data_IF_591561591251
#
_entry.id   IF_591561591251
#
_cell.length_a   1.000
_cell.length_b   1.000
_cell.length_c   1.000
_cell.angle_alpha   90.00
_cell.angle_beta   90.00
_cell.angle_gamma   90.00
#
_symmetry.space_group_name_H-M   'P 1'
#
loop_
_entity.id
_entity.type
_entity.pdbx_description
1 polymer ?
#
# COMPACT_ATOMS: atom_id res chain seq x y z
N UNK A 1 16.51 -17.41 4.88
CA UNK A 1 15.83 -17.93 4.00
C UNK A 1 14.79 -16.91 3.48
N UNK A 2 15.14 -17.17 1.57
CA UNK A 2 14.91 -16.02 1.12
C UNK A 2 13.39 -16.48 0.69
N UNK A 3 12.55 -17.46 0.54
CA UNK A 3 11.29 -17.78 0.43
C UNK A 3 10.16 -17.08 1.27
N UNK A 4 9.40 -16.61 1.20
CA UNK A 4 8.42 -15.39 2.25
C UNK A 4 7.54 -17.06 2.63
N UNK A 5 7.07 -16.81 4.32
CA UNK A 5 6.34 -17.90 4.64
C UNK A 5 5.30 -18.03 3.41
N UNK A 6 4.33 -19.47 3.27
CA UNK A 6 2.83 -19.17 2.81
C UNK A 6 1.96 -18.41 2.85
N UNK A 7 1.99 -18.40 4.49
CA UNK A 7 0.94 -17.54 4.72
C UNK A 7 1.03 -16.11 4.94
N UNK A 8 2.31 -15.45 4.49
CA UNK A 8 2.49 -14.07 4.06
C UNK A 8 2.12 -14.07 2.89
N UNK A 9 3.06 -14.98 2.32
CA UNK A 9 2.44 -14.32 0.48
C UNK A 9 1.11 -14.87 0.27
N UNK A 10 0.33 -15.69 0.69
CA UNK A 10 -1.53 -15.62 0.47
C UNK A 10 -2.15 -14.45 0.99
N UNK A 11 -1.85 -14.34 2.03
CA UNK A 11 -2.13 -13.00 2.56
C UNK A 11 -2.00 -11.85 1.61
N UNK A 12 -0.90 -11.91 1.84
CA UNK A 12 -0.52 -10.40 0.72
C UNK A 12 -1.06 -10.45 -0.40
N UNK A 13 -1.22 -11.54 -1.11
CA UNK A 13 -2.09 -11.54 -1.97
C UNK A 13 -3.31 -11.25 -2.98
N UNK A 14 -4.11 -11.83 -1.23
CA UNK A 14 -5.41 -11.75 -0.99
C UNK A 14 -5.54 -10.24 -0.74
N UNK A 15 -4.73 -9.69 0.00
CA UNK A 15 -4.71 -7.93 -0.16
C UNK A 15 -4.91 -7.25 -1.01
N UNK A 16 -4.08 -7.54 -2.40
CA UNK A 16 -4.66 -6.81 -3.70
C UNK A 16 -5.57 -7.34 -4.16
N UNK A 17 -6.80 -7.80 -3.91
CA UNK A 17 -8.22 -7.75 -4.45
C UNK A 17 -8.99 -6.88 -4.64
N UNK A 18 -8.78 -6.17 -3.40
CA UNK A 18 -9.83 -4.46 -3.55
C UNK A 18 -9.25 -3.81 -4.50
N UNK A 19 -7.71 -3.21 -4.98
CA UNK A 19 -7.18 -2.85 -5.71
C UNK A 19 -7.08 -3.12 -7.40
N UNK A 20 -7.43 -4.78 -7.77
CA UNK A 20 -7.48 -5.18 -8.87
C UNK A 20 -9.14 -4.87 -9.09
N UNK A 21 -10.09 -5.19 -8.14
CA UNK A 21 -11.50 -4.76 -8.00
C UNK A 21 -11.91 -3.32 -8.77
N UNK A 22 -11.59 -2.55 -7.97
CA UNK A 22 -11.35 -1.17 -8.24
C UNK A 22 -10.99 -0.88 -9.62
N UNK A 23 -10.08 -1.32 -10.40
CA UNK A 23 -9.17 -1.22 -11.67
C UNK A 23 -9.71 -1.84 -12.30
N UNK A 24 -10.52 -2.80 -12.24
CA UNK A 24 -11.23 -3.94 -13.57
C UNK A 24 -12.78 -2.64 -13.47
N UNK A 25 -13.28 -1.78 -12.11
CA UNK A 25 -14.66 -1.10 -12.22
C UNK A 25 -14.36 0.00 -13.11
N UNK A 26 -12.74 0.86 -12.85
CA UNK A 26 -12.70 1.96 -13.38
C UNK A 26 -12.11 1.86 -14.96
N UNK A 27 -12.13 0.79 -15.24
CA UNK A 27 -11.54 0.17 -16.88
C UNK A 27 -12.91 0.14 -17.47
N UNK A 28 -13.85 -0.64 -16.64
CA UNK A 28 -14.97 -1.08 -17.58
C UNK A 28 -16.18 -0.44 -17.08
N UNK A 29 -17.06 0.37 -17.60
CA UNK A 29 -18.08 1.66 -17.25
C UNK A 29 -18.88 0.25 -16.81
N UNK A 30 -19.47 -0.69 -17.52
CA UNK A 30 -20.57 -1.56 -16.94
C UNK A 30 -20.54 -2.16 -15.77
N UNK A 31 -19.14 -2.50 -15.47
CA UNK A 31 -18.63 -3.70 -14.41
C UNK A 31 -18.61 -2.25 -12.80
N UNK A 32 -18.25 -1.02 -13.51
CA UNK A 32 -18.45 -0.06 -12.69
C UNK A 32 -19.99 0.38 -11.69
N UNK A 33 -21.14 0.52 -12.63
CA UNK A 33 -22.53 0.64 -12.68
C UNK A 33 -23.35 -0.39 -12.00
N UNK A 34 -22.64 -1.66 -12.42
CA UNK A 34 -23.35 -2.91 -11.74
C UNK A 34 -22.78 -2.99 -9.91
N UNK A 35 -21.50 -2.27 -9.95
CA UNK A 35 -20.91 -2.80 -8.54
C UNK A 35 -21.40 -1.66 -7.46
N UNK A 36 -21.54 -0.55 -8.47
CA UNK A 36 -21.98 0.92 -7.46
C UNK A 36 -23.96 0.59 -7.19
N UNK A 37 -24.28 -0.28 -8.24
CA UNK A 37 -25.77 -0.64 -7.65
C UNK A 37 -26.22 -1.70 -6.81
N UNK A 38 -25.08 -2.89 -7.04
CA UNK A 38 -25.15 -4.10 -6.15
C UNK A 38 -25.02 -3.95 -5.18
N UNK A 39 -23.16 -3.76 -5.03
CA UNK A 39 -22.25 -3.94 -3.73
C UNK A 39 -22.55 -2.56 -3.15
N UNK A 40 -22.95 -1.53 -3.40
CA UNK A 40 -22.78 -0.23 -2.93
C UNK A 40 -21.54 0.56 -3.96
N UNK A 41 -21.92 2.01 -4.06
CA UNK A 41 -21.00 3.07 -4.21
C UNK A 41 -19.43 2.68 -3.84
N UNK A 42 -19.59 2.43 -2.36
CA UNK A 42 -18.12 2.12 -1.90
C UNK A 42 -17.08 1.16 -2.61
N UNK A 43 -17.73 0.18 -3.59
CA UNK A 43 -17.18 -0.64 -3.96
C UNK A 43 -17.32 -0.82 -5.69
N UNK A 44 -17.17 0.60 -6.23
CA UNK A 44 -16.80 1.14 -7.22
C UNK A 44 -16.19 2.04 -7.65
N UNK A 45 -15.50 2.16 -8.76
CA UNK A 45 -14.85 3.40 -9.08
C UNK A 45 -13.33 3.88 -8.24
N UNK A 46 -12.94 4.65 -8.33
CA UNK A 46 -11.81 4.67 -7.44
C UNK A 46 -11.69 5.10 -6.32
N UNK A 47 -12.75 5.55 -5.65
CA UNK A 47 -13.16 5.75 -4.49
C UNK A 47 -12.64 3.92 -3.30
N UNK A 48 -13.03 3.17 -3.69
CA UNK A 48 -12.22 1.74 -3.52
C UNK A 48 -10.99 2.07 -2.89
N UNK A 49 -10.48 2.09 -3.87
CA UNK A 49 -8.71 2.11 -4.31
C UNK A 49 -8.06 2.84 -3.46
N UNK A 50 -8.28 4.05 -3.38
CA UNK A 50 -8.16 5.40 -2.52
C UNK A 50 -8.27 5.23 -1.28
N UNK A 51 -9.22 4.79 -0.46
CA UNK A 51 -9.70 4.24 0.74
C UNK A 51 -9.11 3.19 1.15
N UNK A 52 -9.01 2.12 0.49
CA UNK A 52 -8.15 0.70 0.80
C UNK A 52 -6.72 1.19 0.81
N UNK A 53 -6.13 2.01 -0.17
CA UNK A 53 -5.00 2.11 -0.05
C UNK A 53 -4.90 3.32 0.56
N UNK A 54 -5.04 4.44 1.52
CA UNK A 54 -5.12 5.12 2.53
C UNK A 54 -4.44 4.15 3.44
N UNK A 55 -5.73 3.03 3.62
CA UNK A 55 -5.39 1.80 5.05
C UNK A 55 -4.44 1.05 5.06
N UNK A 56 -3.96 0.59 3.38
CA UNK A 56 -2.79 -0.17 3.81
C UNK A 56 -1.46 0.47 4.14
N UNK A 57 -1.52 1.75 3.10
CA UNK A 57 -0.50 2.62 3.22
C UNK A 57 -0.24 2.96 5.10
N UNK A 58 -1.16 3.65 5.36
CA UNK A 58 -1.27 3.52 6.84
C UNK A 58 -0.68 2.16 7.83
N UNK A 59 -1.47 1.15 7.67
CA UNK A 59 -1.26 -0.13 8.08
C UNK A 59 0.50 -0.30 7.94
N UNK A 60 0.86 -0.18 6.80
CA UNK A 60 2.50 -0.49 6.87
C UNK A 60 3.24 0.36 7.53
N UNK A 61 2.71 1.87 7.72
CA UNK A 61 3.34 2.08 8.99
C UNK A 61 3.68 1.59 10.68
N UNK A 62 2.50 0.93 10.69
CA UNK A 62 2.34 -0.08 11.88
C UNK A 62 3.53 -0.98 12.18
N UNK A 63 3.45 -1.50 10.40
CA UNK A 63 4.64 -2.72 10.32
C UNK A 63 6.37 -2.40 10.42
N UNK A 64 6.38 -0.82 9.77
CA UNK A 64 7.65 -0.25 9.88
C UNK A 64 7.97 -0.28 11.68
N UNK A 65 7.02 0.43 12.12
CA UNK A 65 7.34 0.78 14.03
C UNK A 65 7.38 -0.80 14.30
N UNK A 66 6.91 -1.76 14.11
CA UNK A 66 7.06 -3.25 14.37
C UNK A 66 8.38 -3.80 14.12
N UNK A 67 9.02 -3.11 13.13
CA UNK A 67 10.74 -3.69 12.83
C UNK A 67 11.58 -2.60 13.63
N UNK A 68 11.05 -1.24 14.16
CA UNK A 68 11.94 -0.30 14.82
C UNK A 68 12.56 -1.18 16.05
N UNK A 69 11.56 -1.81 16.67
CA UNK A 69 11.53 -2.67 17.77
C UNK A 69 12.70 -3.07 18.49
N UNK A 70 13.24 -3.61 17.02
CA UNK A 70 14.27 -4.72 17.02
C UNK A 70 15.94 -3.62 16.67
N UNK A 71 15.36 -2.46 16.94
CA UNK A 71 16.77 -1.77 17.18
C UNK A 71 16.93 -0.75 18.30
N UNK A 72 18.28 -0.49 18.36
CA UNK A 72 18.36 0.34 20.18
C UNK A 72 18.91 1.22 19.69
N UNK A 73 18.77 2.24 20.27
CA UNK A 73 19.50 3.76 20.37
C UNK A 73 18.92 4.57 19.64
N UNK A 74 20.17 5.11 19.03
CA UNK A 74 19.91 6.58 17.36
C UNK A 74 19.10 5.65 16.42
N UNK A 75 19.55 4.31 16.48
CA UNK A 75 18.68 4.17 15.23
C UNK A 75 17.20 3.37 15.27
N UNK A 76 16.76 3.05 16.69
CA UNK A 76 15.59 3.22 17.28
C UNK A 76 14.17 4.64 16.72
N UNK A 77 15.10 5.17 17.23
CA UNK A 77 14.66 6.73 16.88
C UNK A 77 13.97 7.07 15.29
N UNK A 78 15.62 7.00 15.07
CA UNK A 78 15.36 7.23 13.56
C UNK A 78 14.45 5.72 12.62
N UNK A 79 14.35 4.84 13.06
CA UNK A 79 13.32 4.50 12.66
C UNK A 79 11.81 4.18 13.20
N UNK A 80 11.72 4.49 14.44
CA UNK A 80 10.42 5.35 14.59
C UNK A 80 9.62 6.49 14.36
N UNK A 81 10.82 7.33 13.92
CA UNK A 81 10.17 8.33 12.93
C UNK A 81 9.81 8.10 11.72
N UNK A 82 10.82 7.19 10.87
CA UNK A 82 10.40 6.91 9.53
C UNK A 82 9.34 5.91 9.63
N UNK A 83 8.78 5.66 10.30
CA UNK A 83 7.57 4.50 10.61
C UNK A 83 6.32 5.51 10.32
N UNK A 84 6.45 6.40 11.09
CA UNK A 84 4.96 7.15 11.08
C UNK A 84 4.65 8.09 9.99
N UNK A 85 5.95 8.35 8.71
CA UNK A 85 6.11 9.08 7.47
C UNK A 85 4.65 8.30 6.69
N UNK A 86 4.47 7.60 5.92
CA UNK A 86 3.35 6.73 5.15
C UNK A 86 1.96 7.04 5.72
N UNK A 87 1.76 7.24 7.23
CA UNK A 87 0.41 7.22 7.56
C UNK A 87 0.42 8.50 7.58
N UNK A 88 0.85 9.93 7.52
CA UNK A 88 0.76 10.91 8.11
C UNK A 88 0.70 11.99 5.99
N UNK A 89 1.50 11.46 5.44
CA UNK A 89 1.32 11.12 3.82
C UNK A 89 0.50 11.04 3.58
N UNK A 90 -0.40 9.69 3.71
CA UNK A 90 -1.52 9.14 3.58
C UNK A 90 -2.82 10.23 3.91
N UNK A 91 -2.81 10.92 5.39
CA UNK A 91 -3.50 11.94 5.93
C UNK A 91 -3.91 12.98 5.31
N UNK A 92 -2.52 13.84 5.08
CA UNK A 92 -2.53 14.88 4.28
C UNK A 92 -2.79 15.00 3.30
N UNK A 93 -2.27 14.05 2.14
CA UNK A 93 -2.63 13.97 0.70
C UNK A 93 -3.37 13.48 -0.32
N UNK A 94 -4.44 12.72 0.73
CA UNK A 94 -5.20 12.22 -0.55
C UNK A 94 -6.96 12.31 -0.01
N UNK A 95 -6.62 14.01 0.29
CA UNK A 95 -8.31 14.76 0.35
C UNK A 95 -8.32 15.80 -0.96
N UNK A 96 -7.26 15.43 -2.22
CA UNK A 96 -7.57 16.46 -3.41
C UNK A 96 -8.08 16.20 -4.50
N UNK A 97 -9.32 15.29 -3.76
CA UNK A 97 -9.93 14.48 -5.33
C UNK A 97 -9.07 13.57 -6.11
N UNK A 98 -9.63 12.47 -6.87
CA UNK A 98 -8.99 10.85 -7.17
C UNK A 98 -7.85 11.00 -7.91
N UNK A 99 -7.75 11.66 -8.95
CA UNK A 99 -6.40 11.74 -9.19
C UNK A 99 -5.18 12.05 -8.62
N UNK A 100 -5.65 13.47 -7.67
CA UNK A 100 -4.35 13.29 -6.79
C UNK A 100 -4.42 12.60 -6.10
N UNK A 101 -5.38 12.39 -5.61
CA UNK A 101 -5.40 11.06 -3.63
C UNK A 101 -4.37 9.87 -4.84
N UNK A 102 -4.86 9.04 -5.87
CA UNK A 102 -4.50 8.27 -6.49
C UNK A 102 -2.39 8.68 -7.12
N UNK A 103 -2.63 9.74 -7.58
CA UNK A 103 -1.17 10.15 -7.53
C UNK A 103 0.00 9.75 -6.32
N UNK A 104 -0.82 10.40 -4.92
CA UNK A 104 -0.38 10.26 -3.75
C UNK A 104 -0.19 9.12 -3.37
N UNK A 105 -0.82 8.51 -3.56
CA UNK A 105 -0.66 7.09 -3.03
C UNK A 105 0.45 6.17 -4.10
N UNK A 106 0.21 6.42 -4.72
CA UNK A 106 1.36 5.80 -6.05
C UNK A 106 2.52 6.20 -5.00
N UNK A 107 2.93 7.26 -5.04
CA UNK A 107 4.20 7.66 -4.57
C UNK A 107 4.24 6.99 -3.37
N UNK A 108 3.42 7.45 -2.58
CA UNK A 108 3.77 7.06 -0.71
C UNK A 108 3.75 5.10 -1.12
N UNK A 109 3.48 4.44 -2.15
CA UNK A 109 3.97 2.97 -1.92
C UNK A 109 5.27 3.10 -2.50
N UNK A 110 5.43 3.57 -3.67
CA UNK A 110 6.92 3.70 -4.05
C UNK A 110 7.25 4.26 -3.05
N UNK A 111 7.61 5.67 -2.69
CA UNK A 111 8.64 5.81 -1.40
C UNK A 111 8.22 4.78 -0.05
N UNK A 112 7.71 4.10 0.29
CA UNK A 112 7.20 3.14 1.37
C UNK A 112 7.80 2.01 0.78
N UNK A 113 8.04 1.27 -0.19
CA UNK A 113 9.29 0.28 -1.16
C UNK A 113 10.57 0.65 -0.39
N UNK A 114 10.95 2.05 -0.73
CA UNK A 114 12.45 2.92 -0.34
C UNK A 114 12.61 2.77 0.93
N UNK A 115 11.80 2.94 1.82
CA UNK A 115 11.53 2.57 3.73
C UNK A 115 11.73 1.09 4.31
N UNK A 116 10.85 0.23 3.16
CA UNK A 116 11.46 -0.74 3.23
C UNK A 116 12.63 -1.32 3.37
N UNK A 117 13.30 -1.25 2.06
CA UNK A 117 14.84 -1.00 1.44
C UNK A 117 15.50 -0.83 2.49
N UNK A 118 15.33 0.49 3.55
CA UNK A 118 16.20 0.95 4.02
C UNK A 118 16.21 0.19 5.47
N UNK A 119 14.97 -0.18 6.04
CA UNK A 119 14.61 -1.13 6.94
C UNK A 119 15.31 -2.88 6.85
N UNK A 120 15.36 -3.07 5.81
CA UNK A 120 16.24 -4.44 4.74
C UNK A 120 17.62 -4.25 5.36
N UNK A 121 18.24 -3.45 4.77
CA UNK A 121 19.55 -3.13 5.46
C UNK A 121 20.49 -2.74 6.14
N UNK A 122 19.36 -2.27 7.44
CA UNK A 122 19.35 -2.42 8.90
C UNK A 122 19.26 -3.17 9.39
N UNK A 123 18.74 -4.43 8.94
CA UNK A 123 18.79 -5.84 9.04
C UNK A 123 17.60 -6.27 10.02
N UNK A 124 16.44 -5.31 9.75
CA UNK A 124 15.30 -5.23 10.80
C UNK A 124 14.33 -6.20 10.18
N UNK A 125 14.37 -6.27 8.91
CA UNK A 125 12.50 -6.85 8.11
C UNK A 125 13.93 -7.98 7.69
N UNK A 126 12.60 -9.07 7.50
CA UNK A 126 13.01 -10.55 7.42
C UNK A 126 13.66 -10.68 6.03
N UNK A 127 14.94 -12.15 5.41
CA UNK A 127 15.20 -11.49 4.49
C UNK A 127 14.38 -11.59 2.95
N UNK A 128 13.35 -12.33 3.40
CA UNK A 128 11.85 -12.33 1.94
C UNK A 128 11.35 -11.08 1.85
N UNK A 129 11.26 -10.60 2.72
CA UNK A 129 10.27 -9.03 3.04
C UNK A 129 10.58 -8.34 1.56
N UNK A 130 11.60 -7.39 1.07
CA UNK A 130 11.75 -7.05 -0.66
C UNK A 130 10.92 -7.77 -1.48
N UNK A 131 11.26 -8.97 -1.56
CA UNK A 131 11.18 -9.62 -2.69
C UNK A 131 9.15 -9.66 -2.76
N UNK A 132 8.77 -9.89 -1.95
CA UNK A 132 7.64 -9.62 -1.37
C UNK A 132 6.97 -7.91 -2.08
N UNK A 133 7.66 -7.39 -1.22
CA UNK A 133 7.10 -5.80 -1.08
C UNK A 133 6.86 -5.14 -2.23
N UNK A 134 8.39 -5.80 -3.17
CA UNK A 134 8.22 -5.13 -4.48
C UNK A 134 7.41 -5.69 -5.74
N UNK A 135 7.08 -6.72 -5.26
CA UNK A 135 6.14 -7.30 -6.33
C UNK A 135 4.34 -6.89 -5.64
N UNK A 136 4.47 -6.86 -4.38
CA UNK A 136 2.60 -6.52 -3.97
C UNK A 136 2.70 -5.30 -4.57
N UNK A 137 3.35 -3.87 -4.20
CA UNK A 137 3.63 -2.83 -5.01
C UNK A 137 3.59 -2.30 -6.29
N UNK A 138 4.10 -3.32 -6.99
CA UNK A 138 4.01 -3.19 -8.41
C UNK A 138 2.83 -3.15 -8.60
N UNK A 139 2.06 -3.87 -8.73
CA UNK A 139 0.94 -4.19 -8.94
C UNK A 139 -0.27 -3.47 -8.04
N UNK A 140 -0.01 -2.40 -6.97
CA UNK A 140 -0.82 -1.84 -6.27
C UNK A 140 -0.84 -0.69 -7.20
N UNK A 141 0.58 -0.28 -7.69
CA UNK A 141 0.54 1.05 -8.36
C UNK A 141 0.33 0.75 -9.76
N UNK A 142 0.25 -0.44 -10.45
CA UNK A 142 -0.33 -0.60 -12.14
C UNK A 142 -1.71 -0.16 -11.60
N UNK A 143 -2.62 -0.62 -10.54
CA UNK A 143 -4.15 -0.44 -10.37
C UNK A 143 -4.60 0.73 -10.20
N UNK A 144 -3.31 1.83 -9.51
CA UNK A 144 -4.02 3.25 -9.26
C UNK A 144 -3.63 3.73 -10.82
N UNK A 145 -3.02 3.22 -11.53
CA UNK A 145 -2.57 4.12 -13.03
C UNK A 145 -4.07 4.39 -13.66
N UNK A 146 -4.96 3.62 -14.02
CA UNK A 146 -6.20 4.12 -14.64
C UNK A 146 -7.32 5.06 -13.74
N UNK A 147 -6.76 5.36 -12.87
CA UNK A 147 -7.58 6.64 -12.03
C UNK A 147 -6.55 7.50 -12.61
N UNK A 148 -5.22 7.64 -12.33
CA UNK A 148 -4.15 9.16 -13.00
C UNK A 148 -4.37 9.54 -14.25
N UNK A 149 -4.36 8.65 -15.00
CA UNK A 149 -4.17 8.89 -16.69
C UNK A 149 -5.92 9.25 -16.91
#
# INVERSE_FOLDING_TARGET
MTRPPASALLLGLAGLLPFLWGAATVLWPGLGLWSAETLGGRFAGPYLQLFYGTIILAFMSGVLWGFATRAEGPRAAAGYALSVIPALWAFFTTGGGPTSAATSLAVGFLALLLLDAQFARWGLAPAWWMPLRTGLTAVVVLCLLPVIL
#
